data_IF_383353529055
#
_entry.id   IF_383353529055
#
_cell.length_a   1.000
_cell.length_b   1.000
_cell.length_c   1.000
_cell.angle_alpha   90.00
_cell.angle_beta   90.00
_cell.angle_gamma   90.00
#
_symmetry.space_group_name_H-M   'P 1'
#
loop_
_entity.id
_entity.type
_entity.pdbx_description
1 polymer ?
#
# COMPACT_ATOMS: atom_id res chain seq x y z
N UNK A 1 34.08 48.21 27.98
CA UNK A 1 33.01 48.15 27.66
C UNK A 1 32.24 46.63 26.97
N UNK A 2 31.43 45.65 27.29
CA UNK A 2 31.05 44.86 26.73
C UNK A 2 30.12 44.08 25.92
N UNK A 3 30.55 44.34 24.41
CA UNK A 3 29.27 44.14 23.77
C UNK A 3 28.58 42.59 23.42
N UNK A 4 27.65 42.92 23.93
CA UNK A 4 26.80 41.47 23.78
C UNK A 4 25.94 41.26 22.43
N UNK A 5 26.53 40.20 21.52
CA UNK A 5 26.04 39.85 20.26
C UNK A 5 25.60 39.44 20.32
N UNK A 6 23.80 39.63 20.13
CA UNK A 6 22.22 38.86 20.03
C UNK A 6 22.64 38.28 19.22
N UNK A 7 22.36 36.76 18.71
CA UNK A 7 22.34 35.76 17.44
C UNK A 7 21.02 34.95 18.16
N UNK A 8 19.98 35.16 17.65
CA UNK A 8 18.97 34.20 17.35
C UNK A 8 19.19 32.97 16.72
N UNK A 9 18.61 31.86 17.31
CA UNK A 9 18.55 30.69 16.29
C UNK A 9 17.23 30.90 15.50
N UNK A 10 17.81 30.95 13.84
CA UNK A 10 17.10 30.32 12.80
C UNK A 10 16.57 29.20 13.19
N UNK A 11 14.79 28.76 13.59
CA UNK A 11 14.15 27.80 13.51
C UNK A 11 14.27 27.09 12.19
N UNK A 12 15.57 25.80 12.28
CA UNK A 12 15.56 24.49 11.31
C UNK A 12 14.26 24.05 11.28
N UNK A 13 13.29 24.39 10.03
CA UNK A 13 12.74 23.16 9.83
C UNK A 13 13.01 22.06 9.16
N UNK A 14 12.61 20.98 10.04
CA UNK A 14 13.79 19.34 9.66
C UNK A 14 12.77 18.89 8.86
N UNK A 15 12.96 19.07 7.97
CA UNK A 15 12.34 18.45 6.43
C UNK A 15 12.65 16.84 6.54
N UNK A 16 11.45 16.27 6.86
CA UNK A 16 11.68 14.35 6.51
C UNK A 16 11.30 13.97 5.36
N UNK A 17 12.27 13.94 4.73
CA UNK A 17 12.25 13.30 3.33
C UNK A 17 11.50 11.76 3.75
N UNK A 18 10.51 11.22 3.47
CA UNK A 18 10.41 9.92 3.84
C UNK A 18 10.57 9.06 2.40
N UNK A 19 11.34 8.61 1.97
CA UNK A 19 12.29 7.52 1.14
C UNK A 19 11.26 6.54 1.21
N UNK A 20 11.06 6.10 0.19
CA UNK A 20 10.15 4.64 0.19
C UNK A 20 11.50 4.03 -0.60
N UNK A 21 12.43 3.62 0.82
CA UNK A 21 13.48 2.37 0.37
C UNK A 21 13.22 1.35 1.34
N UNK A 22 12.86 0.13 0.22
CA UNK A 22 12.96 -1.20 1.40
C UNK A 22 13.78 -1.61 1.66
N UNK A 23 13.65 -2.81 2.73
CA UNK A 23 14.46 -3.53 3.62
C UNK A 23 15.95 -3.07 4.43
N UNK A 24 15.08 -3.10 6.01
CA UNK A 24 16.15 -3.13 6.72
C UNK A 24 15.55 -4.61 7.74
N UNK A 25 16.58 -5.10 7.90
CA UNK A 25 16.15 -6.82 8.38
C UNK A 25 15.95 -6.68 10.15
N UNK A 26 15.16 -6.66 10.74
CA UNK A 26 15.07 -6.53 12.12
C UNK A 26 13.55 -7.57 12.68
N UNK A 27 13.85 -7.97 13.03
CA UNK A 27 13.30 -9.74 13.37
C UNK A 27 12.04 -9.12 14.44
N UNK A 28 10.72 -8.81 13.82
CA UNK A 28 9.44 -9.30 14.63
C UNK A 28 8.53 -9.82 13.86
N UNK A 29 7.80 -10.83 14.07
CA UNK A 29 6.56 -11.26 12.95
C UNK A 29 5.72 -10.04 12.58
N UNK A 30 5.96 -9.21 12.32
CA UNK A 30 5.05 -8.00 11.34
C UNK A 30 4.30 -8.55 10.26
N UNK A 31 3.50 -9.00 10.15
CA UNK A 31 2.71 -9.49 8.96
C UNK A 31 2.84 -8.47 7.95
N UNK A 32 4.06 -9.17 7.06
CA UNK A 32 4.13 -8.16 5.71
C UNK A 32 3.02 -7.67 5.07
N UNK A 33 2.49 -6.68 5.44
CA UNK A 33 1.27 -6.59 4.46
C UNK A 33 1.81 -6.69 2.83
N UNK A 34 0.81 -7.31 2.24
CA UNK A 34 1.23 -7.93 1.16
C UNK A 34 0.96 -6.85 0.40
N UNK A 35 1.79 -6.14 -1.18
CA UNK A 35 2.00 -5.04 -1.97
C UNK A 35 1.10 -6.18 -2.88
N UNK A 36 -0.14 -5.22 -3.56
CA UNK A 36 -0.87 -5.73 -5.13
C UNK A 36 -0.26 -5.14 -5.68
N UNK A 37 1.29 -4.50 -5.93
CA UNK A 37 1.85 -3.68 -6.65
C UNK A 37 3.16 -4.64 -6.36
N UNK A 38 4.10 -4.98 -7.13
CA UNK A 38 5.43 -5.65 -7.39
C UNK A 38 6.01 -4.75 -7.62
N UNK A 39 7.64 -5.58 -6.99
CA UNK A 39 8.43 -4.14 -7.30
C UNK A 39 9.07 -3.86 -8.89
N UNK A 40 8.81 -5.20 -9.28
CA UNK A 40 8.99 -5.32 -10.50
C UNK A 40 7.73 -3.79 -11.84
N UNK A 41 7.01 -4.51 -11.25
CA UNK A 41 5.56 -3.89 -11.59
C UNK A 41 6.14 -2.14 -11.48
N UNK A 42 6.50 -1.83 -10.32
CA UNK A 42 7.01 -0.05 -9.85
C UNK A 42 7.85 0.28 -10.47
N UNK A 43 8.85 -0.71 -10.72
CA UNK A 43 9.99 -0.10 -11.63
C UNK A 43 9.56 0.11 -12.75
N UNK A 44 8.85 -0.85 -13.88
CA UNK A 44 8.22 -0.55 -14.79
C UNK A 44 7.06 1.06 -14.88
N UNK A 45 6.31 1.51 -13.62
CA UNK A 45 5.71 2.13 -14.08
C UNK A 45 6.79 3.61 -13.90
N UNK A 46 7.54 3.02 -13.15
CA UNK A 46 8.18 4.64 -12.62
C UNK A 46 9.97 5.25 -13.79
N UNK A 47 9.58 3.91 -14.71
CA UNK A 47 10.96 4.09 -16.37
C UNK A 47 10.32 4.29 -17.26
N UNK A 48 8.56 4.43 -17.34
CA UNK A 48 7.80 4.71 -18.78
C UNK A 48 7.46 5.91 -19.00
N UNK A 49 7.58 7.05 -18.46
CA UNK A 49 7.88 8.21 -19.08
C UNK A 49 6.68 8.85 -18.74
N UNK A 50 5.76 8.63 -18.03
CA UNK A 50 4.72 9.03 -17.49
C UNK A 50 4.48 10.12 -16.17
N UNK A 51 4.22 10.99 -16.68
CA UNK A 51 3.93 12.16 -15.56
C UNK A 51 3.13 11.71 -14.09
N UNK A 52 3.73 12.40 -13.04
CA UNK A 52 2.92 11.76 -11.86
C UNK A 52 2.25 11.93 -11.24
N UNK A 53 0.97 12.44 -12.00
CA UNK A 53 -0.46 11.74 -12.04
C UNK A 53 -0.82 10.58 -12.51
N UNK A 54 -0.23 10.42 -13.79
CA UNK A 54 -0.26 9.47 -14.60
C UNK A 54 -0.08 7.86 -14.00
N UNK A 55 1.55 8.04 -13.19
CA UNK A 55 1.98 7.46 -12.32
C UNK A 55 1.36 6.57 -11.54
N UNK A 56 0.65 7.74 -10.58
CA UNK A 56 -0.51 7.24 -9.50
C UNK A 56 -1.28 6.02 -10.09
N UNK A 57 -1.94 6.89 -11.25
CA UNK A 57 -3.13 6.18 -11.61
C UNK A 57 -2.73 4.71 -12.00
N UNK A 58 -1.40 4.78 -12.72
CA UNK A 58 -1.22 3.24 -13.24
C UNK A 58 -0.81 2.81 -12.26
N UNK A 59 -0.03 2.69 -11.04
CA UNK A 59 -0.02 2.08 -9.98
C UNK A 59 -1.62 1.28 -9.26
N UNK A 60 -2.27 2.46 -9.47
CA UNK A 60 -3.40 2.03 -8.92
C UNK A 60 -3.93 1.42 -10.16
N UNK A 61 -3.48 0.92 -10.93
CA UNK A 61 -5.07 0.24 -12.07
C UNK A 61 -3.74 -1.01 -11.95
N UNK A 62 -2.65 -1.52 -11.99
CA UNK A 62 -1.86 -2.38 -11.98
C UNK A 62 -2.49 -3.45 -10.68
N UNK A 63 -2.35 -2.53 -9.44
CA UNK A 63 -2.64 -3.37 -8.37
C UNK A 63 -4.43 -3.44 -8.01
N UNK A 64 -4.93 -2.83 -8.60
CA UNK A 64 -6.40 -3.64 -9.26
C UNK A 64 -6.68 -4.80 -9.93
N UNK A 65 -5.51 -4.88 -10.99
CA UNK A 65 -5.46 -5.99 -11.79
C UNK A 65 -5.36 -6.97 -10.91
N UNK A 66 -4.10 -7.40 -10.27
CA UNK A 66 -3.48 -8.19 -9.60
C UNK A 66 -4.42 -8.41 -8.18
N UNK A 67 -5.12 -7.53 -7.87
CA UNK A 67 -6.22 -8.25 -6.87
C UNK A 67 -7.30 -8.79 -7.92
N UNK A 68 -7.80 -8.07 -8.72
CA UNK A 68 -8.79 -9.48 -9.30
C UNK A 68 -8.52 -10.26 -9.90
N UNK A 69 -7.07 -10.80 -10.23
CA UNK A 69 -6.43 -11.99 -10.69
C UNK A 69 -7.01 -12.83 -9.20
N UNK A 70 -5.99 -12.21 -8.14
CA UNK A 70 -6.11 -12.89 -6.82
C UNK A 70 -7.77 -13.72 -6.54
N UNK A 71 -9.04 -12.59 -7.11
CA UNK A 71 -10.26 -13.15 -6.64
C UNK A 71 -11.06 -13.98 -7.77
N UNK A 72 -9.97 -13.73 -9.00
CA UNK A 72 -10.72 -15.00 -9.55
C UNK A 72 -10.10 -16.67 -9.73
N UNK A 73 -8.97 -16.50 -9.21
CA UNK A 73 -8.74 -17.47 -8.90
C UNK A 73 -9.29 -18.05 -7.26
N UNK A 74 -9.42 -17.46 -6.49
CA UNK A 74 -10.53 -17.96 -5.11
C UNK A 74 -12.15 -18.14 -5.59
N UNK A 75 -12.66 -17.44 -6.57
CA UNK A 75 -13.94 -18.20 -6.81
C UNK A 75 -13.86 -18.96 -7.96
N UNK A 76 -12.54 -19.78 -8.29
CA UNK A 76 -12.22 -20.41 -9.42
C UNK A 76 -12.64 -20.13 -10.47
N UNK A 77 -12.92 -19.08 -11.24
CA UNK A 77 -13.63 -18.68 -12.43
C UNK A 77 -13.05 -17.84 -13.22
N UNK A 78 -12.69 -17.69 -14.47
CA UNK A 78 -12.13 -16.68 -15.08
C UNK A 78 -12.41 -15.39 -15.16
N UNK A 79 -10.86 -14.61 -15.08
CA UNK A 79 -10.98 -13.11 -14.69
C UNK A 79 -12.39 -12.29 -15.68
N UNK A 80 -12.19 -13.03 -16.32
CA UNK A 80 -13.65 -11.99 -17.42
C UNK A 80 -14.83 -12.69 -17.63
N UNK A 81 -14.80 -13.33 -16.33
CA UNK A 81 -16.27 -14.02 -15.83
C UNK A 81 -16.70 -13.23 -14.85
N UNK A 82 -15.65 -12.39 -14.08
CA UNK A 82 -15.97 -11.55 -13.05
C UNK A 82 -16.72 -10.70 -13.33
N UNK A 83 -17.65 -9.77 -12.44
CA UNK A 83 -18.62 -8.99 -12.75
C UNK A 83 -19.10 -8.12 -11.19
N UNK A 84 -18.96 -6.94 -11.16
CA UNK A 84 -19.81 -6.22 -10.09
C UNK A 84 -19.85 -6.93 -8.64
N UNK A 85 -21.17 -8.47 -9.55
CA UNK A 85 -21.60 -8.85 -7.99
C UNK A 85 -20.50 -9.60 -7.04
N UNK A 86 -19.74 -10.63 -8.06
CA UNK A 86 -19.03 -11.54 -7.65
C UNK A 86 -17.52 -10.73 -6.85
N UNK A 87 -17.70 -9.65 -7.57
CA UNK A 87 -16.30 -8.76 -6.79
C UNK A 87 -17.13 -8.37 -5.25
N UNK A 88 -18.14 -7.79 -5.49
CA UNK A 88 -18.32 -7.80 -3.90
C UNK A 88 -18.77 -8.22 -3.32
N UNK A 89 -19.30 -9.75 -3.68
CA UNK A 89 -19.36 -11.38 -3.03
C UNK A 89 -17.84 -11.65 -2.09
N UNK A 90 -17.06 -11.53 -3.09
CA UNK A 90 -15.91 -11.84 -2.60
C UNK A 90 -15.23 -10.86 -1.36
N UNK A 91 -15.92 -9.42 -1.60
CA UNK A 91 -15.24 -8.68 -0.48
C UNK A 91 -15.55 -8.93 0.85
N UNK A 92 -17.44 -9.37 0.79
CA UNK A 92 -17.38 -9.69 1.56
C UNK A 92 -17.18 -10.96 2.37
N UNK A 93 -17.03 -11.78 1.36
CA UNK A 93 -16.50 -13.04 2.59
C UNK A 93 -15.11 -12.96 2.84
N UNK A 94 -14.51 -12.11 2.23
CA UNK A 94 -13.01 -11.36 2.48
C UNK A 94 -13.03 -11.07 4.24
N UNK A 95 -14.20 -10.26 4.28
CA UNK A 95 -14.23 -9.83 5.71
C UNK A 95 -14.56 -10.58 6.24
N UNK A 96 -15.33 -11.30 6.35
CA UNK A 96 -15.98 -12.50 7.14
C UNK A 96 -14.43 -12.96 7.34
N UNK A 97 -13.64 -13.33 6.62
CA UNK A 97 -12.05 -14.20 7.02
C UNK A 97 -11.81 -13.05 7.82
N UNK A 98 -11.09 -12.19 7.86
CA UNK A 98 -10.44 -11.49 8.78
C UNK A 98 -11.38 -11.22 10.19
N UNK A 99 -12.52 -10.98 10.43
CA UNK A 99 -13.37 -11.80 11.53
C UNK A 99 -12.78 -12.48 12.72
N UNK A 100 -13.00 -13.81 11.38
CA UNK A 100 -12.36 -14.83 12.02
C UNK A 100 -11.02 -15.11 12.50
N UNK A 101 -10.39 -14.93 11.71
CA UNK A 101 -8.91 -14.82 11.36
C UNK A 101 -8.27 -13.80 10.68
N UNK A 102 -7.21 -13.13 11.07
CA UNK A 102 -6.64 -11.95 10.24
C UNK A 102 -6.12 -12.42 9.23
N UNK A 103 -4.71 -13.49 9.43
CA UNK A 103 -4.15 -13.78 8.64
C UNK A 103 -4.66 -15.08 7.16
N UNK A 104 -6.20 -15.46 7.29
CA UNK A 104 -6.73 -16.09 6.37
C UNK A 104 -7.00 -15.19 5.46
N UNK A 105 -7.31 -13.80 5.79
CA UNK A 105 -7.91 -12.72 4.61
C UNK A 105 -7.19 -12.22 3.61
N UNK A 106 -7.54 -11.94 2.23
CA UNK A 106 -6.75 -11.86 0.99
C UNK A 106 -5.80 -10.34 2.21
N UNK A 107 -7.04 -9.22 2.11
CA UNK A 107 -6.75 -7.83 2.59
C UNK A 107 -6.64 -8.04 4.16
N UNK A 108 -5.11 -7.56 4.65
CA UNK A 108 -4.83 -7.73 5.68
C UNK A 108 -5.04 -6.11 6.28
N UNK A 109 -6.75 -5.56 6.44
CA UNK A 109 -5.95 -4.45 7.14
C UNK A 109 -6.32 -4.71 8.34
N UNK A 110 -5.52 -3.64 9.38
CA UNK A 110 -5.67 -3.83 10.17
C UNK A 110 -6.84 -2.06 11.07
N UNK A 111 -8.25 -2.72 11.37
CA UNK A 111 -9.19 -1.88 11.76
C UNK A 111 -9.02 -1.05 13.28
N UNK A 112 -7.49 -1.63 13.79
CA UNK A 112 -7.51 -1.00 15.41
C UNK A 112 -6.70 0.80 14.75
N UNK A 113 -6.32 1.01 13.47
CA UNK A 113 -5.53 2.06 12.89
C UNK A 113 -6.84 3.10 12.82
N UNK A 114 -7.90 2.79 12.71
CA UNK A 114 -8.56 3.62 12.86
C UNK A 114 -9.60 3.79 14.33
N UNK A 115 -9.52 3.66 15.13
CA UNK A 115 -9.55 4.20 16.37
C UNK A 115 -9.20 5.13 17.00
N UNK A 116 -8.53 6.32 16.09
CA UNK A 116 -8.08 7.82 16.94
C UNK A 116 -9.64 8.63 17.11
#
# INVERSE_FOLDING_TARGET
MKTQINISPRRRRKLIVKAAAGSDNSGEKKTERRSFLSVEEAGLVEVSGLSSHERFLCRLTISSLNLLRVISEQEGCAIEELNAGKVCDWFLKDKLKREQNLESAVLQWDDSEFML
#
